data_IF_783717361740
#
_entry.id   IF_783717361740
#
_cell.length_a   1.000
_cell.length_b   1.000
_cell.length_c   1.000
_cell.angle_alpha   90.00
_cell.angle_beta   90.00
_cell.angle_gamma   90.00
#
_symmetry.space_group_name_H-M   'P 1'
#
loop_
_entity.id
_entity.type
_entity.pdbx_description
1 polymer ?
#
# COMPACT_ATOMS: atom_id res chain seq x y z
N UNK A 1 -47.42 -16.92 -34.24
CA UNK A 1 -46.09 -17.68 -33.73
C UNK A 1 -44.75 -16.78 -34.23
N UNK A 2 -43.96 -16.20 -33.43
CA UNK A 2 -43.04 -15.91 -33.65
C UNK A 2 -41.86 -16.26 -33.30
N UNK A 3 -41.06 -16.49 -34.29
CA UNK A 3 -39.79 -17.67 -34.88
C UNK A 3 -38.65 -16.68 -33.32
N UNK A 4 -38.30 -17.26 -32.45
CA UNK A 4 -36.91 -16.69 -31.67
C UNK A 4 -35.71 -16.70 -32.47
N UNK A 5 -35.31 -15.76 -33.31
CA UNK A 5 -33.78 -16.18 -33.71
C UNK A 5 -32.77 -16.57 -33.02
N UNK A 6 -32.17 -17.72 -33.49
CA UNK A 6 -31.04 -18.50 -33.11
C UNK A 6 -29.85 -17.54 -32.62
N UNK A 7 -29.43 -16.15 -33.15
CA UNK A 7 -28.31 -15.22 -32.71
C UNK A 7 -27.88 -14.63 -31.84
N UNK A 8 -29.41 -14.66 -30.72
CA UNK A 8 -29.25 -13.99 -29.84
C UNK A 8 -28.92 -14.89 -28.61
N UNK A 9 -28.46 -16.56 -28.73
CA UNK A 9 -27.65 -17.22 -27.80
C UNK A 9 -26.66 -17.48 -27.82
N UNK A 10 -25.61 -17.06 -29.05
CA UNK A 10 -24.80 -17.08 -28.92
C UNK A 10 -23.85 -15.98 -28.29
N UNK A 11 -24.68 -14.77 -27.64
CA UNK A 11 -23.35 -13.90 -27.05
C UNK A 11 -23.62 -14.21 -25.66
N UNK A 12 -24.56 -14.94 -25.02
CA UNK A 12 -24.75 -15.57 -23.50
C UNK A 12 -23.80 -16.58 -23.30
N UNK A 13 -23.39 -17.25 -24.10
CA UNK A 13 -22.71 -18.13 -24.57
C UNK A 13 -21.21 -18.33 -24.19
N UNK A 14 -20.53 -17.07 -24.55
CA UNK A 14 -18.76 -16.47 -24.31
C UNK A 14 -18.82 -16.08 -22.60
N UNK A 15 -19.67 -15.28 -22.23
CA UNK A 15 -19.61 -15.28 -20.64
C UNK A 15 -19.35 -15.84 -19.45
N UNK A 16 -19.82 -17.64 -19.86
CA UNK A 16 -19.65 -18.79 -19.07
C UNK A 16 -18.52 -19.78 -19.33
N UNK A 17 -17.56 -19.14 -19.81
CA UNK A 17 -16.05 -20.35 -20.01
C UNK A 17 -14.89 -18.61 -19.47
N UNK A 18 -15.16 -18.32 -18.48
CA UNK A 18 -14.22 -17.30 -17.57
C UNK A 18 -13.80 -18.98 -16.37
N UNK A 19 -12.82 -19.13 -16.46
CA UNK A 19 -12.29 -20.35 -15.74
C UNK A 19 -12.18 -19.24 -14.52
N UNK A 20 -13.19 -20.17 -13.79
CA UNK A 20 -13.40 -19.90 -12.01
C UNK A 20 -12.25 -19.67 -11.59
N UNK A 21 -11.01 -18.92 -11.82
CA UNK A 21 -9.93 -18.62 -11.01
C UNK A 21 -10.20 -18.32 -9.96
N UNK A 22 -10.04 -19.96 -9.01
CA UNK A 22 -9.99 -20.02 -7.27
C UNK A 22 -9.01 -19.75 -7.05
N UNK A 23 -9.56 -18.27 -6.04
CA UNK A 23 -8.40 -17.80 -5.03
C UNK A 23 -8.64 -18.16 -3.94
N UNK A 24 -8.02 -17.98 -3.21
CA UNK A 24 -8.03 -18.31 -1.76
C UNK A 24 -7.79 -17.15 -0.87
N UNK A 25 -8.07 -17.04 0.36
CA UNK A 25 -7.63 -16.20 1.39
C UNK A 25 -7.07 -16.78 2.43
N UNK A 26 -5.88 -16.08 2.52
CA UNK A 26 -4.89 -16.30 3.63
C UNK A 26 -4.23 -15.87 4.09
N UNK A 27 -3.54 -15.99 5.92
CA UNK A 27 -2.80 -14.94 6.54
C UNK A 27 -1.13 -15.14 5.40
N UNK A 28 -0.35 -14.42 5.44
CA UNK A 28 1.06 -13.98 5.23
C UNK A 28 1.67 -15.27 6.13
N UNK A 29 2.70 -15.50 5.38
CA UNK A 29 3.42 -16.17 6.76
C UNK A 29 5.19 -15.14 5.74
N UNK A 30 6.37 -15.77 7.01
CA UNK A 30 7.30 -15.39 6.80
C UNK A 30 8.06 -15.31 5.45
N UNK A 31 8.12 -16.81 5.04
CA UNK A 31 8.43 -17.04 3.60
C UNK A 31 7.47 -16.46 2.42
N UNK A 32 6.30 -16.01 2.95
CA UNK A 32 6.05 -15.18 1.89
C UNK A 32 5.84 -13.72 1.50
N UNK A 33 7.31 -13.39 2.39
CA UNK A 33 7.22 -12.11 2.06
C UNK A 33 8.56 -11.37 0.89
N UNK A 34 9.23 -12.72 0.24
CA UNK A 34 9.96 -11.88 -0.61
C UNK A 34 8.68 -11.67 -2.01
N UNK A 35 8.21 -12.35 -2.27
CA UNK A 35 7.14 -12.68 -3.21
C UNK A 35 6.02 -11.60 -2.90
N UNK A 36 5.52 -11.62 -1.71
CA UNK A 36 4.62 -10.50 -1.05
C UNK A 36 5.28 -9.13 -1.56
N UNK A 37 6.28 -8.69 -0.70
CA UNK A 37 6.93 -7.17 -1.55
C UNK A 37 7.27 -7.13 -2.77
N UNK A 38 7.73 -8.03 -3.35
CA UNK A 38 8.30 -7.70 -4.84
C UNK A 38 6.76 -7.24 -5.82
N UNK A 39 5.64 -8.09 -5.14
CA UNK A 39 4.51 -7.66 -6.32
C UNK A 39 3.87 -6.64 -5.70
N UNK A 40 4.29 -6.25 -4.52
CA UNK A 40 3.64 -4.56 -3.74
C UNK A 40 4.59 -3.53 -4.37
N UNK A 41 5.44 -3.79 -4.97
CA UNK A 41 6.74 -3.07 -5.73
C UNK A 41 6.33 -2.87 -6.99
N UNK A 42 6.02 -3.92 -7.70
CA UNK A 42 5.78 -3.72 -9.12
C UNK A 42 4.30 -3.29 -9.27
N UNK A 43 3.17 -3.32 -8.37
CA UNK A 43 2.12 -2.49 -8.67
C UNK A 43 1.98 -1.41 -8.20
N UNK A 44 2.77 -0.62 -7.48
CA UNK A 44 2.96 0.94 -6.95
C UNK A 44 4.34 1.28 -8.44
N UNK A 45 4.59 0.36 -8.84
CA UNK A 45 5.78 1.53 -9.74
C UNK A 45 5.20 1.25 -11.09
N UNK A 46 3.93 1.00 -11.25
CA UNK A 46 2.93 1.25 -12.78
C UNK A 46 1.40 1.45 -12.55
N UNK A 47 1.15 2.71 -12.46
CA UNK A 47 2.18 3.91 -12.32
C UNK A 47 2.76 4.12 -11.32
N UNK A 48 4.16 4.92 -11.19
CA UNK A 48 4.74 5.09 -10.10
C UNK A 48 3.53 6.21 -8.99
N UNK A 49 3.90 5.55 -7.92
CA UNK A 49 3.20 6.56 -6.49
C UNK A 49 4.29 6.87 -5.80
N UNK A 50 4.26 8.46 -6.00
CA UNK A 50 5.54 8.96 -4.96
C UNK A 50 5.07 8.86 -3.68
N UNK A 51 3.76 8.52 -2.74
CA UNK A 51 3.15 8.07 -1.40
C UNK A 51 4.22 7.03 -1.09
N UNK A 52 3.87 5.77 -2.22
CA UNK A 52 4.87 4.75 -1.90
C UNK A 52 6.13 4.73 -1.42
N UNK A 53 7.10 5.77 -2.62
CA UNK A 53 8.56 6.13 -2.05
C UNK A 53 8.77 6.92 -1.07
N UNK A 54 7.65 7.30 -0.24
CA UNK A 54 8.09 7.92 1.50
C UNK A 54 8.24 6.64 2.07
N UNK A 55 7.62 5.53 2.23
CA UNK A 55 7.82 4.48 2.41
C UNK A 55 8.58 3.48 2.01
N UNK A 56 9.01 3.73 0.41
CA UNK A 56 9.89 2.45 0.29
C UNK A 56 11.24 3.34 -0.69
N UNK A 57 11.77 4.24 -0.36
CA UNK A 57 13.20 5.06 -0.88
C UNK A 57 13.69 3.81 -1.97
N UNK A 58 14.00 4.09 -3.15
CA UNK A 58 14.79 3.57 -4.21
C UNK A 58 16.08 4.44 -3.66
N UNK A 59 17.06 4.01 -2.69
CA UNK A 59 18.80 4.00 -2.93
C UNK A 59 19.38 4.21 -3.94
N UNK A 60 20.31 5.20 -4.21
CA UNK A 60 21.19 5.02 -5.02
C UNK A 60 20.86 5.37 -6.71
N UNK A 61 19.51 5.36 -6.83
CA UNK A 61 19.05 4.61 -7.83
C UNK A 61 19.01 3.57 -8.24
N UNK A 62 19.72 2.48 -7.39
CA UNK A 62 19.46 0.74 -7.53
C UNK A 62 18.28 0.16 -7.24
N UNK A 63 17.55 -0.13 -7.72
CA UNK A 63 16.16 -0.69 -7.24
C UNK A 63 16.02 -1.68 -6.66
N UNK A 64 16.78 -2.69 -7.09
CA UNK A 64 17.11 -4.30 -6.91
C UNK A 64 17.51 -4.37 -5.41
N UNK A 65 18.42 -3.77 -5.36
CA UNK A 65 19.05 -3.42 -3.64
C UNK A 65 17.93 -3.20 -2.58
N UNK A 66 17.36 -1.86 -3.22
CA UNK A 66 16.50 -1.41 -2.38
C UNK A 66 15.09 -1.98 -2.42
N UNK A 67 15.33 -2.97 -3.64
CA UNK A 67 13.59 -4.16 -3.01
C UNK A 67 14.08 -5.07 -1.78
N UNK A 68 15.64 -5.79 -1.83
CA UNK A 68 16.60 -7.11 -0.62
C UNK A 68 16.13 -6.27 0.05
N UNK A 69 16.30 -4.82 0.42
CA UNK A 69 16.52 -4.28 2.05
C UNK A 69 15.12 -4.01 2.17
N UNK A 70 13.69 -3.53 1.76
CA UNK A 70 12.78 -3.71 1.58
C UNK A 70 12.10 -5.14 2.22
N UNK A 71 12.82 -6.50 1.67
CA UNK A 71 11.81 -7.51 2.10
C UNK A 71 12.41 -7.26 3.36
N UNK A 72 13.75 -7.48 4.08
CA UNK A 72 14.40 -7.78 5.19
C UNK A 72 13.54 -6.94 6.52
N UNK A 73 13.43 -5.00 5.88
CA UNK A 73 12.85 -4.71 6.89
C UNK A 73 11.49 -4.66 7.51
N UNK A 74 10.77 -5.60 6.14
CA UNK A 74 9.36 -5.90 6.34
C UNK A 74 9.83 -7.39 7.18
N UNK A 75 10.39 -8.08 6.62
CA UNK A 75 10.54 -9.66 7.95
C UNK A 75 10.55 -8.98 9.29
N UNK A 76 11.27 -8.23 9.24
CA UNK A 76 11.97 -7.73 11.01
C UNK A 76 10.80 -6.91 11.46
N UNK A 77 9.81 -6.19 10.69
CA UNK A 77 9.04 -5.54 11.37
C UNK A 77 7.71 -6.89 11.85
N UNK A 78 7.71 -7.43 10.71
CA UNK A 78 6.70 -8.88 10.45
C UNK A 78 6.45 -9.30 11.83
N UNK A 79 7.93 -9.45 12.00
CA UNK A 79 8.20 -10.87 13.28
C UNK A 79 7.65 -9.77 14.45
N UNK A 80 8.26 -8.82 14.97
CA UNK A 80 8.53 -7.47 15.82
C UNK A 80 7.15 -7.01 16.05
N UNK A 81 6.26 -7.07 15.09
CA UNK A 81 4.80 -5.95 15.74
C UNK A 81 3.77 -7.11 15.33
N UNK A 82 4.02 -8.75 15.54
CA UNK A 82 3.18 -9.50 15.68
C UNK A 82 2.32 -9.81 17.59
N UNK A 83 1.49 -9.78 17.66
CA UNK A 83 0.13 -9.92 16.73
C UNK A 83 -0.62 -9.05 16.30
N UNK A 84 -0.24 -7.99 16.10
CA UNK A 84 -0.93 -6.79 16.37
C UNK A 84 -1.16 -6.11 14.74
N UNK A 85 -0.16 -6.43 13.69
CA UNK A 85 0.18 -6.45 12.55
C UNK A 85 -0.54 -8.13 11.70
N UNK A 86 -0.88 -7.70 10.85
CA UNK A 86 -1.55 -9.04 9.97
C UNK A 86 -1.54 -8.80 8.02
N UNK A 87 -1.27 -9.51 7.75
CA UNK A 87 -0.87 -9.43 6.25
C UNK A 87 -1.78 -10.71 5.95
N UNK A 88 -3.13 -10.20 5.11
CA UNK A 88 -3.73 -10.72 4.31
C UNK A 88 -3.35 -10.73 2.87
N UNK A 89 -3.38 -12.04 2.37
CA UNK A 89 -3.08 -12.65 1.46
C UNK A 89 -4.27 -13.17 0.09
N UNK A 90 -4.61 -12.93 -1.24
CA UNK A 90 -5.21 -13.52 -1.68
C UNK A 90 -4.25 -14.47 -2.52
N UNK A 91 -4.77 -15.54 -2.70
CA UNK A 91 -3.88 -16.83 -3.79
C UNK A 91 -4.64 -17.43 -4.75
N UNK A 92 -3.73 -16.94 -6.03
CA UNK A 92 -4.21 -17.41 -7.24
C UNK A 92 -3.99 -19.47 -7.26
N UNK A 93 -4.90 -20.22 -7.05
CA UNK A 93 -5.01 -21.35 -6.69
C UNK A 93 -4.73 -22.29 -7.64
N UNK A 94 -4.71 -21.79 -8.78
CA UNK A 94 -4.12 -22.51 -10.07
C UNK A 94 -3.07 -22.32 -10.48
N UNK A 95 -2.57 -20.70 -10.86
CA UNK A 95 -1.00 -20.68 -10.51
C UNK A 95 -0.16 -20.60 -9.39
N UNK A 96 -0.51 -20.91 -8.26
CA UNK A 96 0.12 -20.93 -7.23
C UNK A 96 1.00 -20.33 -7.03
N UNK A 97 0.04 -18.61 -6.63
CA UNK A 97 1.27 -17.99 -6.42
C UNK A 97 -0.02 -16.48 -6.11
N UNK A 98 0.72 -15.51 -5.65
CA UNK A 98 -0.23 -14.26 -4.80
C UNK A 98 -0.63 -13.81 -5.85
N UNK A 99 -1.46 -13.01 -6.08
CA UNK A 99 -2.61 -12.69 -6.82
C UNK A 99 -2.69 -11.12 -6.17
N UNK A 100 -2.93 -10.92 -4.52
CA UNK A 100 -3.38 -9.34 -4.36
C UNK A 100 -2.90 -9.47 -2.91
N UNK A 101 -2.45 -8.86 -2.05
CA UNK A 101 -2.29 -8.58 -0.28
C UNK A 101 -2.56 -7.67 0.25
N UNK A 102 -2.87 -7.01 1.17
CA UNK A 102 -3.28 -6.07 2.21
C UNK A 102 -2.29 -6.39 3.51
N UNK A 103 -1.86 -5.39 4.41
CA UNK A 103 -1.54 -4.99 5.67
C UNK A 103 -2.45 -3.96 6.31
N UNK A 104 -2.61 -5.15 7.32
CA UNK A 104 -3.47 -4.25 8.51
C UNK A 104 -2.57 -4.28 10.22
N UNK A 105 -3.07 -3.09 10.51
CA UNK A 105 -2.83 -3.19 11.77
C UNK A 105 -4.05 -2.81 12.64
N UNK A 106 -4.23 -3.88 13.78
CA UNK A 106 -4.82 -4.13 14.95
C UNK A 106 -4.84 -3.01 15.81
N UNK A 107 -5.47 -2.39 16.40
CA UNK A 107 -4.93 -1.54 17.61
C UNK A 107 -6.23 -1.57 18.36
N UNK A 108 -5.82 -1.88 19.68
CA UNK A 108 -6.80 -2.36 21.16
C UNK A 108 -6.88 -1.16 22.22
N UNK A 109 -7.70 -1.78 23.28
CA UNK A 109 -7.88 0.02 24.12
C UNK A 109 -6.10 -0.51 24.65
N UNK A 110 -5.74 -1.11 24.73
CA UNK A 110 -4.47 -1.02 25.28
C UNK A 110 -2.94 -0.45 24.28
N UNK A 111 -2.99 -0.36 23.15
CA UNK A 111 -2.44 0.14 21.98
C UNK A 111 -2.80 1.86 22.05
N UNK A 112 -3.99 2.06 22.20
CA UNK A 112 -4.23 3.47 22.20
C UNK A 112 -4.01 4.31 23.32
N UNK A 113 -4.12 3.48 24.08
CA UNK A 113 -3.48 4.44 25.52
C UNK A 113 -1.86 4.52 25.58
N UNK A 114 -1.37 3.59 25.02
CA UNK A 114 0.18 3.96 25.19
C UNK A 114 0.84 5.70 24.22
N UNK A 115 1.64 6.20 25.00
CA UNK A 115 1.89 7.43 24.27
C UNK A 115 2.37 6.39 22.87
N UNK A 116 2.55 6.98 21.95
CA UNK A 116 2.77 6.47 20.53
C UNK A 116 4.26 7.55 20.40
N UNK A 117 5.60 6.95 20.54
CA UNK A 117 6.77 7.34 19.74
C UNK A 117 5.98 8.65 19.03
N UNK A 118 7.57 9.70 18.95
CA UNK A 118 7.44 10.80 17.89
C UNK A 118 7.54 9.93 16.25
N UNK A 119 7.03 10.27 15.74
CA UNK A 119 7.42 9.92 14.19
C UNK A 119 8.51 10.39 13.65
N UNK A 120 9.17 9.89 13.15
CA UNK A 120 10.99 9.72 12.66
C UNK A 120 11.07 8.94 11.44
N UNK A 121 12.05 9.38 10.58
CA UNK A 121 11.69 8.84 9.02
C UNK A 121 13.26 7.89 9.31
N UNK A 122 13.71 7.28 9.96
CA UNK A 122 14.98 6.57 10.71
C UNK A 122 15.27 5.83 9.33
N UNK A 123 14.74 5.06 8.35
CA UNK A 123 14.56 4.35 7.09
C UNK A 123 15.48 5.05 6.05
N UNK A 124 15.92 6.33 5.85
CA UNK A 124 16.42 7.73 5.10
C UNK A 124 17.55 8.00 5.72
N UNK A 125 18.73 8.13 5.12
CA UNK A 125 19.69 8.81 5.91
C UNK A 125 19.44 10.13 6.53
N UNK A 126 20.86 10.38 7.98
CA UNK A 126 19.84 11.95 8.29
C UNK A 126 20.71 13.24 7.31
N UNK A 127 19.55 14.53 7.44
CA UNK A 127 20.17 15.45 6.72
C UNK A 127 18.58 15.98 6.30
N UNK A 128 18.42 17.16 5.33
CA UNK A 128 16.96 17.49 5.03
C UNK A 128 16.04 17.05 4.45
N UNK A 129 16.10 15.83 3.95
CA UNK A 129 15.53 15.06 2.90
C UNK A 129 14.89 13.80 4.07
N UNK A 130 15.43 13.75 5.45
CA UNK A 130 14.69 13.05 6.17
C UNK A 130 14.03 13.78 6.80
N UNK A 131 14.25 15.05 7.14
CA UNK A 131 13.21 16.54 8.02
C UNK A 131 12.02 16.40 6.97
N UNK A 132 12.40 16.68 5.60
CA UNK A 132 10.91 16.84 4.71
C UNK A 132 10.45 15.59 4.73
N UNK A 133 10.57 14.39 4.58
CA UNK A 133 9.98 13.40 4.72
C UNK A 133 9.26 13.05 6.59
N UNK A 134 10.44 13.15 7.47
CA UNK A 134 9.17 13.26 8.63
C UNK A 134 8.11 14.04 8.88
N UNK A 135 8.14 15.02 8.55
CA UNK A 135 7.36 16.17 7.87
C UNK A 135 5.93 15.38 7.14
N UNK A 136 6.03 14.81 6.06
CA UNK A 136 4.95 14.87 5.58
C UNK A 136 4.54 12.86 5.97
N UNK A 137 5.30 12.31 6.18
CA UNK A 137 5.07 10.93 7.17
C UNK A 137 3.59 11.20 8.49
N UNK A 138 4.27 12.19 8.97
CA UNK A 138 3.56 13.39 10.35
C UNK A 138 1.97 13.39 9.90
N UNK A 139 2.24 14.43 8.89
CA UNK A 139 1.10 14.35 8.28
C UNK A 139 0.54 13.40 7.43
N UNK A 140 0.75 12.34 7.06
CA UNK A 140 -0.18 11.34 6.76
C UNK A 140 -0.67 10.34 8.00
N UNK A 141 0.11 10.43 8.91
CA UNK A 141 -0.30 9.04 10.30
C UNK A 141 -1.13 10.11 11.02
N UNK A 142 -1.78 11.85 10.81
CA UNK A 142 -2.33 12.80 11.61
C UNK A 142 -4.00 12.37 11.37
N UNK A 143 -4.79 12.15 10.30
CA UNK A 143 -6.21 11.56 10.50
C UNK A 143 -6.16 10.15 11.47
N UNK A 144 -5.38 9.55 11.76
CA UNK A 144 -5.32 8.27 12.42
C UNK A 144 -4.80 8.68 13.91
N UNK A 145 -4.15 9.91 13.80
CA UNK A 145 -4.21 10.09 15.00
C UNK A 145 -5.43 11.02 16.08
N UNK A 146 -6.24 11.40 15.03
CA UNK A 146 -7.11 12.18 14.61
C UNK A 146 -8.43 11.18 15.20
N UNK A 147 -8.70 10.56 14.93
CA UNK A 147 -9.90 9.50 14.10
C UNK A 147 -9.83 8.14 14.98
N UNK A 148 -8.47 7.80 15.05
CA UNK A 148 -8.53 6.11 15.92
C UNK A 148 -8.57 6.25 17.07
N UNK A 149 -9.10 7.35 17.70
CA UNK A 149 -9.43 7.25 19.56
C UNK A 149 -10.09 5.86 19.72
N UNK A 150 -9.89 4.50 19.53
CA UNK A 150 -10.93 3.99 20.05
C UNK A 150 -10.12 2.53 19.07
N UNK A 151 -10.16 1.02 19.65
CA UNK A 151 -10.06 0.24 19.14
C UNK A 151 -10.72 0.04 17.54
N UNK A 152 -9.82 0.08 16.71
CA UNK A 152 -9.73 0.03 15.19
C UNK A 152 -9.18 -1.05 14.50
N UNK A 153 -9.66 -1.23 13.33
CA UNK A 153 -8.38 -1.70 11.97
C UNK A 153 -7.90 -0.73 10.45
N UNK A 154 -6.78 -0.54 10.41
CA UNK A 154 -6.38 0.03 9.83
C UNK A 154 -5.08 -0.31 9.13
N UNK A 155 -6.18 0.19 7.52
CA UNK A 155 -5.83 -0.97 6.20
C UNK A 155 -3.97 0.27 5.37
N UNK A 156 -3.08 -0.18 5.86
CA UNK A 156 -2.09 0.72 6.15
C UNK A 156 -1.62 0.81 3.99
N UNK A 157 -1.61 -0.56 3.26
CA UNK A 157 -1.74 -1.25 2.16
C UNK A 157 -2.16 -2.27 1.34
N UNK A 158 -2.61 -2.19 0.32
CA UNK A 158 -3.52 -3.07 0.10
C UNK A 158 -3.16 -2.88 -2.12
N UNK A 159 -2.31 -4.73 -2.57
CA UNK A 159 -2.31 -4.12 -4.01
C UNK A 159 -2.76 -5.36 -4.57
N UNK A 160 -3.26 -4.97 -5.68
CA UNK A 160 -3.43 -6.38 -6.98
C UNK A 160 -2.44 -6.33 -7.72
N UNK A 161 -1.95 -7.63 -8.06
CA UNK A 161 -1.17 -7.32 -9.23
C UNK A 161 -1.73 -7.10 -10.32
N UNK A 162 -1.11 -5.79 -11.45
CA UNK A 162 -1.79 -5.52 -12.48
C UNK A 162 -1.85 -5.51 -13.54
N UNK A 163 -1.68 -7.18 -13.67
CA UNK A 163 -2.49 -7.62 -14.83
C UNK A 163 -3.94 -8.45 -14.37
N UNK A 164 -4.17 -8.32 -13.00
CA UNK A 164 -5.42 -8.75 -12.39
C UNK A 164 -5.82 -7.58 -12.10
N UNK A 165 -6.05 -6.46 -11.84
CA UNK A 165 -6.49 -5.40 -11.64
C UNK A 165 -7.61 -5.18 -12.48
N UNK A 166 -8.81 -5.69 -12.21
CA UNK A 166 -9.82 -5.65 -12.90
C UNK A 166 -10.88 -4.67 -12.31
N UNK A 167 -10.24 -3.14 -11.78
CA UNK A 167 -11.18 -2.38 -11.66
C UNK A 167 -11.67 -1.46 -12.92
N UNK A 168 -12.87 -1.15 -12.79
CA UNK A 168 -13.67 -0.53 -14.26
C UNK A 168 -12.76 1.04 -13.83
N UNK A 169 -12.41 1.24 -15.14
CA UNK A 169 -10.94 2.28 -14.91
C UNK A 169 -11.23 4.19 -14.12
N UNK A 170 -12.70 3.79 -14.37
CA UNK A 170 -13.71 5.21 -14.02
C UNK A 170 -14.51 4.87 -12.61
N UNK A 171 -14.25 3.85 -11.93
CA UNK A 171 -15.57 3.60 -10.17
C UNK A 171 -13.66 3.39 -9.56
N UNK A 172 -13.76 4.18 -8.76
CA UNK A 172 -12.48 3.60 -7.33
C UNK A 172 -13.01 2.07 -6.85
N UNK A 173 -12.44 1.40 -6.16
CA UNK A 173 -12.44 0.48 -5.73
C UNK A 173 -13.59 0.37 -4.44
N UNK A 174 -12.95 0.93 -3.73
CA UNK A 174 -13.53 1.86 -2.22
C UNK A 174 -14.25 2.38 -2.24
N UNK A 175 -15.06 3.23 -3.54
CA UNK A 175 -16.21 3.23 -3.86
C UNK A 175 -17.34 2.62 -4.05
N UNK A 176 -17.06 1.80 -5.16
CA UNK A 176 -17.46 0.26 -5.44
C UNK A 176 -18.31 -0.68 -4.48
N UNK A 177 -17.72 -0.77 -3.18
CA UNK A 177 -17.88 -1.54 -2.06
C UNK A 177 -18.21 -0.03 -0.92
N UNK A 178 -18.94 1.12 -1.29
CA UNK A 178 -19.71 1.79 -0.46
C UNK A 178 -18.52 1.91 0.80
N UNK A 179 -16.97 2.50 0.68
CA UNK A 179 -16.02 3.30 1.54
C UNK A 179 -16.37 4.69 0.92
N UNK A 180 -16.96 5.55 2.14
CA UNK A 180 -16.94 6.69 2.21
C UNK A 180 -15.52 7.71 2.49
N UNK A 181 -15.19 8.74 1.64
CA UNK A 181 -14.20 9.64 2.05
C UNK A 181 -14.72 10.25 2.70
N UNK A 182 -13.95 10.35 4.17
CA UNK A 182 -13.98 10.81 5.42
C UNK A 182 -12.98 12.52 5.56
N UNK A 183 -12.21 12.40 4.90
CA UNK A 183 -11.24 13.25 4.74
C UNK A 183 -10.04 13.45 3.86
N UNK A 184 -10.03 14.45 2.85
CA UNK A 184 -8.89 14.17 2.18
C UNK A 184 -7.36 14.89 3.04
N UNK A 185 -6.40 14.83 2.79
CA UNK A 185 -5.21 15.18 3.52
C UNK A 185 -4.32 15.53 2.57
N UNK A 186 -3.79 16.98 2.21
CA UNK A 186 -3.03 17.04 1.47
C UNK A 186 -1.53 17.28 2.15
N UNK A 187 -0.77 16.63 1.99
CA UNK A 187 0.98 16.80 2.22
C UNK A 187 1.44 17.89 1.77
N UNK A 188 1.70 19.08 3.00
CA UNK A 188 2.58 19.94 2.68
C UNK A 188 3.69 20.27 3.90
N UNK A 189 4.75 19.74 3.14
CA UNK A 189 6.10 19.66 4.34
C UNK A 189 6.19 21.11 4.04
N UNK A 190 6.60 21.64 5.14
CA UNK A 190 7.04 23.24 5.52
C UNK A 190 8.36 23.42 5.56
N UNK A 191 9.40 23.86 4.57
CA UNK A 191 10.87 24.54 4.34
C UNK A 191 11.23 25.35 5.26
N UNK A 192 12.06 24.39 6.34
CA UNK A 192 12.87 25.71 7.21
C UNK A 192 13.16 26.62 7.13
N UNK A 193 13.36 27.84 7.66
CA UNK A 193 13.76 28.99 7.32
C UNK A 193 14.92 29.08 7.19
N UNK A 194 15.86 28.28 8.28
CA UNK A 194 17.60 28.22 8.01
C UNK A 194 18.06 27.16 7.47
N UNK A 195 17.56 26.62 6.51
CA UNK A 195 18.49 26.14 5.70
C UNK A 195 19.64 26.93 4.78
N UNK A 196 20.31 25.79 4.55
CA UNK A 196 21.68 26.84 3.88
C UNK A 196 20.70 26.66 1.99
N UNK A 197 21.59 27.15 1.09
CA UNK A 197 21.55 27.18 -0.43
C UNK A 197 21.27 25.94 -0.95
N UNK A 198 22.63 25.38 -0.23
CA UNK A 198 22.99 23.67 -0.95
C UNK A 198 21.37 22.60 -0.76
N UNK A 199 20.85 22.97 0.85
CA UNK A 199 20.04 22.52 1.61
C UNK A 199 18.54 22.82 0.78
N UNK A 200 18.11 24.00 0.41
CA UNK A 200 17.14 24.56 0.28
C UNK A 200 16.80 23.79 -1.31
N UNK A 201 18.12 23.84 -2.02
CA UNK A 201 17.93 23.32 -3.36
C UNK A 201 17.65 21.50 -3.06
N UNK A 202 18.39 21.00 -2.43
CA UNK A 202 17.74 19.25 -2.24
C UNK A 202 16.43 18.99 -1.79
N UNK A 203 16.08 19.96 -1.04
CA UNK A 203 14.17 20.00 -0.78
C UNK A 203 13.72 20.37 -1.71
N UNK A 204 14.05 21.41 -2.92
CA UNK A 204 12.68 21.63 -3.71
C UNK A 204 12.73 20.41 -5.05
N UNK A 205 14.20 19.78 -5.06
CA UNK A 205 14.45 18.43 -6.15
C UNK A 205 13.29 17.01 -5.13
N UNK A 206 13.03 16.89 -4.04
CA UNK A 206 11.91 16.17 -3.75
C UNK A 206 10.76 16.65 -3.96
N UNK A 207 10.01 17.81 -3.87
CA UNK A 207 8.71 18.52 -4.21
C UNK A 207 8.61 18.07 -5.63
N UNK A 208 9.39 18.04 -6.40
CA UNK A 208 9.15 17.73 -8.07
C UNK A 208 8.97 16.68 -8.73
#
# INVERSE_FOLDING_TARGET
MAAINRRTLSSFARYSRLRRVKFSLELAKEDDLPELITEQWETFDNPPQGIFRLFFPIEDGDWEKSLQRSIEDQRTSFIREQPTVKWIKVMDVEKKRIAAAAKWYFFDNASFLAKRPTVEVDWYPEGVIRNLLTQAVKQYEQPQHEMGQRPHEHLHIGFTRPKLDATDPDVPLYEKYNFQVAKVHELRPAMPASLTRSEMREWKRCEE
#
